data_IF_098441263730
#
_entry.id   IF_098441263730
#
_cell.length_a   1.000
_cell.length_b   1.000
_cell.length_c   1.000
_cell.angle_alpha   90.00
_cell.angle_beta   90.00
_cell.angle_gamma   90.00
#
_symmetry.space_group_name_H-M   'P 1'
#
loop_
_entity.id
_entity.type
_entity.pdbx_description
1 polymer ?
#
# COMPACT_ATOMS: atom_id res chain seq x y z
N UNK A 1 22.89 -24.08 -10.95
CA UNK A 1 22.68 -23.25 -10.17
C UNK A 1 21.64 -24.84 -9.69
N UNK A 2 21.34 -23.88 -8.30
CA UNK A 2 20.20 -24.73 -7.82
C UNK A 2 18.95 -24.38 -8.56
N UNK A 3 17.71 -25.57 -8.57
CA UNK A 3 16.54 -24.71 -9.25
C UNK A 3 15.57 -23.84 -8.04
N UNK A 4 14.97 -22.91 -8.39
CA UNK A 4 14.67 -22.97 -6.99
C UNK A 4 12.95 -22.54 -7.47
N UNK A 5 12.02 -23.16 -6.43
CA UNK A 5 10.61 -23.40 -6.63
C UNK A 5 9.32 -22.57 -5.85
N UNK A 6 8.37 -22.52 -6.30
CA UNK A 6 7.76 -21.67 -5.44
C UNK A 6 7.95 -22.19 -3.84
N UNK A 7 8.09 -22.93 -3.04
CA UNK A 7 7.89 -23.56 -2.10
C UNK A 7 9.28 -22.94 -1.46
N UNK A 8 10.20 -22.44 -1.67
CA UNK A 8 11.58 -21.63 -1.31
C UNK A 8 11.27 -20.87 -0.78
N UNK A 9 11.90 -20.32 0.03
CA UNK A 9 12.30 -19.50 1.46
C UNK A 9 12.87 -17.94 0.70
N UNK A 10 11.48 -17.12 0.51
CA UNK A 10 12.43 -16.03 -0.52
C UNK A 10 12.79 -14.89 0.81
N UNK A 11 11.79 -14.76 1.64
CA UNK A 11 11.65 -14.20 2.66
C UNK A 11 11.46 -13.95 4.26
N UNK A 12 12.39 -13.61 5.00
CA UNK A 12 11.97 -13.93 6.22
C UNK A 12 11.72 -12.55 7.03
N UNK A 13 10.70 -12.20 7.24
CA UNK A 13 9.98 -11.08 8.22
C UNK A 13 9.54 -10.67 9.69
N UNK A 14 10.14 -10.00 10.14
CA UNK A 14 10.20 -10.28 11.90
C UNK A 14 8.96 -9.40 12.22
N UNK A 15 7.89 -10.16 13.30
CA UNK A 15 6.80 -9.39 13.82
C UNK A 15 7.21 -8.82 15.03
N UNK A 16 6.50 -7.91 15.56
CA UNK A 16 6.79 -7.95 17.14
C UNK A 16 6.29 -9.04 17.99
N UNK A 17 5.38 -9.98 17.17
CA UNK A 17 4.39 -10.71 18.16
C UNK A 17 3.44 -10.59 19.27
N UNK A 18 2.32 -10.54 19.47
CA UNK A 18 1.74 -10.57 20.75
C UNK A 18 2.16 -11.11 22.19
N UNK A 19 3.31 -12.28 21.94
CA UNK A 19 3.82 -12.44 23.33
C UNK A 19 5.30 -11.63 23.53
N UNK A 20 5.81 -10.73 22.83
CA UNK A 20 6.67 -9.59 22.87
C UNK A 20 8.14 -10.56 22.77
N UNK A 21 8.33 -11.71 22.32
CA UNK A 21 9.21 -11.89 21.78
C UNK A 21 8.87 -12.41 20.21
N UNK A 22 9.63 -11.52 19.40
CA UNK A 22 9.83 -11.29 17.98
C UNK A 22 10.04 -12.18 17.20
N UNK A 23 9.36 -12.69 16.02
CA UNK A 23 8.72 -14.20 15.60
C UNK A 23 9.13 -13.90 13.84
N UNK A 24 10.01 -14.84 13.00
CA UNK A 24 10.44 -14.37 11.77
C UNK A 24 8.90 -15.27 11.23
N UNK A 25 8.61 -14.85 10.21
CA UNK A 25 7.36 -15.19 9.77
C UNK A 25 8.08 -15.49 7.86
N UNK A 26 7.83 -16.87 7.96
CA UNK A 26 9.03 -17.22 6.70
C UNK A 26 8.03 -16.82 5.47
N UNK A 27 8.15 -16.78 4.50
CA UNK A 27 7.68 -16.20 3.28
C UNK A 27 8.31 -16.74 2.07
N UNK A 28 7.61 -17.72 1.50
CA UNK A 28 7.83 -18.29 -0.22
C UNK A 28 8.12 -17.55 -1.02
N UNK A 29 8.50 -17.72 -2.42
CA UNK A 29 8.60 -17.44 -3.34
C UNK A 29 6.85 -17.40 -4.19
N UNK A 30 5.67 -18.23 -3.59
CA UNK A 30 4.69 -18.68 -4.18
C UNK A 30 3.63 -18.01 -3.20
N UNK A 31 4.01 -17.24 -2.03
CA UNK A 31 3.26 -16.54 -1.22
C UNK A 31 3.37 -15.22 -1.65
N UNK A 32 4.78 -14.83 -2.24
CA UNK A 32 4.82 -13.21 -2.17
C UNK A 32 4.02 -12.90 -4.14
N UNK A 33 3.90 -14.18 -5.07
CA UNK A 33 3.71 -14.22 -6.44
C UNK A 33 2.06 -14.29 -6.08
N UNK A 34 1.56 -15.24 -5.51
CA UNK A 34 0.10 -15.15 -5.25
C UNK A 34 -0.40 -13.85 -4.55
N UNK A 35 0.12 -13.36 -3.61
CA UNK A 35 0.03 -11.56 -3.30
C UNK A 35 -0.14 -10.77 -4.38
N UNK A 36 1.28 -11.11 -5.07
CA UNK A 36 1.40 -9.68 -5.98
C UNK A 36 -0.23 -10.00 -7.33
N UNK A 37 -0.56 -11.20 -7.56
CA UNK A 37 -1.53 -11.34 -8.78
C UNK A 37 -2.74 -11.20 -8.38
N UNK A 38 -2.97 -11.19 -6.77
CA UNK A 38 -4.44 -11.24 -5.81
C UNK A 38 -4.58 -9.87 -5.78
N UNK A 39 -3.35 -9.18 -5.51
CA UNK A 39 -3.58 -7.43 -4.77
C UNK A 39 -3.22 -6.87 -6.00
N UNK A 40 -2.89 -7.04 -6.91
CA UNK A 40 -2.70 -6.58 -8.08
C UNK A 40 -3.85 -5.74 -9.04
N UNK A 41 -4.64 -6.71 -9.04
CA UNK A 41 -6.23 -6.94 -10.08
C UNK A 41 -7.06 -5.64 -9.08
N UNK A 42 -7.33 -5.69 -7.69
CA UNK A 42 -8.17 -5.23 -7.20
C UNK A 42 -7.49 -3.49 -7.17
N UNK A 43 -6.39 -3.62 -6.94
CA UNK A 43 -5.68 -2.15 -7.04
C UNK A 43 -5.42 -1.87 -8.05
N UNK A 44 -5.90 -2.48 -9.41
CA UNK A 44 -5.78 -1.73 -11.04
C UNK A 44 -3.98 -1.91 -11.19
N UNK A 45 -3.28 -3.05 -10.66
CA UNK A 45 -1.68 -2.54 -10.82
C UNK A 45 -1.55 -3.13 -12.40
N UNK A 46 -0.79 -2.40 -13.01
CA UNK A 46 -0.77 -2.50 -14.53
C UNK A 46 0.69 -2.33 -14.46
N UNK A 47 1.32 -2.32 -15.85
CA UNK A 47 2.49 -1.92 -16.15
C UNK A 47 2.81 -0.01 -16.58
N UNK A 48 1.52 0.72 -16.77
CA UNK A 48 1.28 1.94 -16.30
C UNK A 48 1.15 2.69 -14.78
N UNK A 49 1.38 1.44 -13.71
CA UNK A 49 1.43 1.98 -12.62
C UNK A 49 2.87 2.53 -11.88
N UNK A 50 2.47 3.33 -11.45
CA UNK A 50 3.44 4.45 -10.53
C UNK A 50 3.47 4.73 -9.17
N UNK A 51 4.39 4.03 -8.06
CA UNK A 51 3.83 3.85 -6.91
C UNK A 51 4.73 4.85 -6.37
N UNK A 52 3.85 5.63 -5.31
CA UNK A 52 4.96 6.15 -4.27
C UNK A 52 4.79 5.33 -2.86
N UNK A 53 6.26 4.60 -2.87
CA UNK A 53 6.79 3.91 -1.69
C UNK A 53 6.65 4.73 -0.27
N UNK A 54 6.48 5.25 0.41
CA UNK A 54 6.26 5.81 1.77
C UNK A 54 6.61 5.13 3.10
N UNK A 55 6.15 3.64 3.07
CA UNK A 55 6.33 2.66 4.34
C UNK A 55 7.31 2.21 3.75
N UNK A 56 8.30 1.45 5.02
CA UNK A 56 9.34 1.31 5.46
C UNK A 56 9.74 -0.48 4.63
N UNK A 57 10.23 -0.88 3.76
CA UNK A 57 10.50 -2.27 2.63
C UNK A 57 10.84 -3.26 3.83
N UNK A 58 11.64 -2.69 5.04
CA UNK A 58 11.59 -3.86 5.64
C UNK A 58 10.24 -4.57 6.82
N UNK A 59 9.23 -3.91 6.19
CA UNK A 59 8.09 -4.35 7.02
C UNK A 59 7.17 -4.45 5.94
N UNK A 60 6.50 -5.72 5.79
CA UNK A 60 5.15 -6.24 4.89
C UNK A 60 3.99 -5.71 3.80
N UNK A 61 4.21 -4.26 4.97
CA UNK A 61 3.24 -3.50 4.11
C UNK A 61 3.97 -2.52 3.06
N UNK A 62 5.19 -2.24 3.41
CA UNK A 62 6.01 -1.55 2.39
C UNK A 62 6.30 -2.13 1.32
N UNK A 63 7.17 -2.89 1.52
CA UNK A 63 7.51 -4.61 0.57
C UNK A 63 6.49 -5.06 -0.38
N UNK A 64 5.45 -5.52 0.38
CA UNK A 64 3.88 -6.73 -0.35
C UNK A 64 3.01 -6.17 -0.86
N UNK A 65 2.60 -4.86 -0.17
CA UNK A 65 1.29 -4.18 -0.50
C UNK A 65 1.07 -3.84 -1.81
N UNK A 66 2.17 -2.76 -2.22
CA UNK A 66 2.24 -2.81 -3.63
C UNK A 66 3.79 -2.29 -4.38
N UNK A 67 4.86 -2.45 -3.76
CA UNK A 67 6.01 -2.51 -4.18
C UNK A 67 6.06 -3.87 -5.05
N UNK A 68 6.28 -4.91 -4.12
CA UNK A 68 6.31 -5.77 -5.64
C UNK A 68 5.08 -6.25 -6.50
N UNK A 69 3.97 -5.83 -6.07
CA UNK A 69 2.82 -6.11 -7.22
C UNK A 69 3.05 -5.29 -8.06
N UNK A 70 3.33 -3.89 -8.15
CA UNK A 70 3.93 -2.92 -9.08
C UNK A 70 5.17 -3.41 -10.11
N UNK A 71 6.26 -4.37 -9.21
CA UNK A 71 7.31 -4.09 -10.06
C UNK A 71 7.20 -4.97 -10.59
N UNK A 72 6.14 -6.71 -10.02
CA UNK A 72 5.72 -7.26 -10.83
C UNK A 72 5.03 -7.44 -12.03
N UNK A 73 4.02 -6.85 -12.39
CA UNK A 73 3.50 -6.23 -13.38
C UNK A 73 4.28 -5.22 -14.28
N UNK A 74 5.76 -5.20 -13.76
CA UNK A 74 6.56 -4.17 -14.72
C UNK A 74 6.15 -2.57 -14.60
N UNK A 75 5.53 -1.96 -13.53
CA UNK A 75 5.14 -0.29 -13.42
C UNK A 75 6.37 0.13 -12.91
N UNK A 76 6.42 1.07 -12.07
CA UNK A 76 7.78 2.09 -11.54
C UNK A 76 7.45 2.63 -10.20
N UNK A 77 8.14 2.30 -9.24
CA UNK A 77 8.08 2.74 -8.06
C UNK A 77 9.42 3.68 -7.52
N UNK A 78 8.49 5.02 -7.05
CA UNK A 78 9.53 5.56 -6.15
C UNK A 78 9.42 5.49 -4.69
N UNK A 79 11.00 5.74 -4.42
CA UNK A 79 10.66 5.32 -2.55
C UNK A 79 11.26 6.75 -2.32
N UNK A 80 10.40 7.08 -1.27
CA UNK A 80 10.54 7.79 -0.44
C UNK A 80 11.18 7.56 0.76
N UNK A 81 12.59 7.83 0.95
CA UNK A 81 13.68 7.01 2.43
C UNK A 81 13.01 7.46 3.75
N UNK A 82 12.35 8.22 4.02
CA UNK A 82 12.18 9.10 5.28
C UNK A 82 10.56 9.58 4.30
N UNK A 83 9.49 9.74 5.19
CA UNK A 83 8.21 9.86 5.12
C UNK A 83 8.33 11.41 5.37
N UNK A 84 7.49 12.05 4.45
CA UNK A 84 7.40 13.96 4.90
C UNK A 84 6.00 14.10 4.36
N UNK A 85 4.76 14.44 4.68
CA UNK A 85 3.64 14.68 3.99
C UNK A 85 3.60 15.51 3.27
N UNK A 86 4.65 16.33 3.20
CA UNK A 86 4.68 17.73 1.88
C UNK A 86 5.21 17.54 0.79
N UNK A 87 6.73 16.45 1.17
CA UNK A 87 6.90 15.97 0.06
C UNK A 87 5.64 15.00 -0.50
N UNK A 88 5.49 14.42 0.07
CA UNK A 88 4.64 12.90 -0.49
C UNK A 88 3.49 13.81 -0.95
N UNK A 89 2.64 14.91 -0.32
CA UNK A 89 1.83 15.48 -1.32
C UNK A 89 2.02 15.93 -2.95
N UNK A 90 3.57 16.99 -2.69
CA UNK A 90 4.11 17.57 -3.80
C UNK A 90 4.32 16.13 -5.37
N UNK A 91 4.88 15.59 -4.92
CA UNK A 91 5.28 14.34 -5.95
C UNK A 91 3.95 13.27 -6.11
N UNK A 92 2.67 13.37 -5.26
CA UNK A 92 1.33 13.17 -5.98
C UNK A 92 0.68 13.81 -6.83
N UNK A 93 0.97 15.18 -6.25
CA UNK A 93 0.45 16.57 -7.49
C UNK A 93 1.28 16.45 -8.68
N UNK A 94 2.34 15.92 -8.28
CA UNK A 94 3.25 16.58 -9.62
C UNK A 94 2.82 15.66 -10.76
N UNK A 95 2.70 15.69 -12.45
CA UNK A 95 2.26 15.43 -13.38
C UNK A 95 3.52 14.70 -13.86
N UNK A 96 4.72 15.50 -13.91
CA UNK A 96 6.14 14.54 -13.87
C UNK A 96 6.51 13.76 -13.41
N UNK A 97 5.72 13.51 -12.43
CA UNK A 97 6.11 11.77 -11.58
C UNK A 97 5.07 11.12 -11.86
N UNK A 98 4.08 11.13 -12.43
CA UNK A 98 2.84 10.00 -13.29
C UNK A 98 2.52 9.03 -11.76
N UNK A 99 2.78 9.43 -10.22
CA UNK A 99 2.27 8.74 -9.44
C UNK A 99 0.65 8.61 -9.71
N UNK A 100 0.25 7.81 -9.78
CA UNK A 100 -0.73 6.73 -9.50
C UNK A 100 -1.44 6.02 -8.53
N UNK A 101 -0.35 5.38 -8.26
CA UNK A 101 -0.78 4.24 -7.16
C UNK A 101 -0.20 4.78 -5.69
N UNK A 102 -0.94 4.68 -4.94
CA UNK A 102 -0.14 5.29 -3.37
C UNK A 102 -0.98 4.02 -1.84
N UNK A 103 -0.40 3.78 -1.14
CA UNK A 103 -1.05 3.23 -0.23
C UNK A 103 0.40 3.66 1.10
N UNK A 104 -1.13 3.84 2.44
CA UNK A 104 -0.36 3.95 3.26
C UNK A 104 -1.07 3.16 4.70
N UNK A 105 -0.52 3.30 6.30
CA UNK A 105 -1.52 2.94 6.99
C UNK A 105 -2.05 4.14 7.57
N UNK A 106 -3.61 4.11 8.39
CA UNK A 106 -3.96 5.74 8.99
C UNK A 106 -3.13 6.49 9.14
N UNK A 107 -2.16 6.49 9.80
CA UNK A 107 -1.31 7.48 10.26
C UNK A 107 -0.79 8.42 9.02
N UNK A 108 -0.56 8.06 7.65
CA UNK A 108 -0.17 8.12 7.01
C UNK A 108 -0.80 9.64 6.28
N UNK A 109 -2.10 8.76 5.69
CA UNK A 109 -3.39 9.62 5.51
C UNK A 109 -3.89 10.90 6.54
N UNK A 110 -3.69 10.61 7.92
CA UNK A 110 -3.57 11.74 9.21
C UNK A 110 -3.00 12.97 8.69
N UNK A 111 -1.59 12.33 8.57
CA UNK A 111 -0.23 13.35 8.37
C UNK A 111 -0.51 14.08 7.32
N UNK A 112 -1.22 13.78 6.14
CA UNK A 112 -0.95 14.57 4.40
C UNK A 112 -1.99 15.37 4.92
N UNK A 113 -3.51 14.71 5.27
CA UNK A 113 -4.82 15.82 5.36
C UNK A 113 -4.60 16.56 6.17
N UNK A 114 -3.35 16.87 7.29
CA UNK A 114 -2.91 18.18 8.25
C UNK A 114 -2.27 18.57 7.84
N UNK A 115 -1.62 18.64 6.60
CA UNK A 115 -0.76 19.22 6.53
C UNK A 115 -1.23 20.59 4.86
N UNK A 116 -0.59 21.79 5.25
CA UNK A 116 -1.50 23.00 4.83
C UNK A 116 -1.71 22.79 3.05
N UNK A 117 -0.63 21.83 2.42
CA UNK A 117 -0.52 21.64 1.07
C UNK A 117 -2.20 20.44 0.54
N UNK A 118 -2.34 20.27 1.83
CA UNK A 118 -3.26 19.00 1.28
C UNK A 118 -4.17 20.14 0.31
N UNK A 119 -4.88 20.87 0.93
CA UNK A 119 -5.71 21.90 0.59
C UNK A 119 -5.68 22.06 -0.91
N UNK A 120 -4.85 22.03 -1.44
CA UNK A 120 -4.21 22.43 -3.29
C UNK A 120 -3.57 21.09 -3.93
N UNK A 121 -3.23 19.88 -2.91
CA UNK A 121 -2.30 19.15 -3.95
C UNK A 121 -3.73 18.52 -4.78
N UNK A 122 -3.29 18.26 -6.17
CA UNK A 122 -4.16 17.81 -7.15
C UNK A 122 -3.85 15.72 -6.88
N UNK A 123 -5.24 15.29 -6.96
CA UNK A 123 -5.02 13.89 -6.90
C UNK A 123 -5.70 12.74 -7.69
N UNK A 124 -6.31 13.96 -9.16
CA UNK A 124 -6.95 13.56 -9.97
C UNK A 124 -6.00 12.47 -10.23
N UNK A 125 -5.01 12.28 -10.97
CA UNK A 125 -4.13 11.17 -11.51
C UNK A 125 -3.93 9.62 -10.27
N UNK A 126 -4.16 10.19 -9.32
CA UNK A 126 -4.29 8.88 -8.37
C UNK A 126 -5.79 7.71 -8.58
N UNK A 127 -5.41 7.11 -9.01
CA UNK A 127 -6.10 5.62 -9.79
C UNK A 127 -6.46 4.98 -8.24
N UNK A 128 -5.89 4.89 -7.16
CA UNK A 128 -6.33 3.67 -6.03
C UNK A 128 -5.06 4.77 -5.08
N UNK A 129 -5.46 4.67 -4.12
CA UNK A 129 -5.55 4.75 -2.00
C UNK A 129 -5.32 3.62 -1.46
N UNK A 130 -4.49 2.96 -1.14
CA UNK A 130 -4.82 1.77 -0.31
C UNK A 130 -4.50 2.38 0.87
N UNK A 131 -5.44 1.33 1.59
CA UNK A 131 -5.14 1.44 3.74
C UNK A 131 -5.16 0.28 3.91
N UNK A 132 -4.43 0.29 5.26
CA UNK A 132 -4.28 -1.42 5.83
C UNK A 132 -3.52 -1.24 7.26
N UNK A 133 -3.10 -2.31 7.44
CA UNK A 133 -2.47 -2.18 8.73
C UNK A 133 -3.10 -2.17 9.74
N UNK A 134 -4.16 -1.03 10.17
CA UNK A 134 -4.64 -1.03 10.98
C UNK A 134 -6.25 -0.14 10.83
N UNK A 135 -7.70 0.11 11.61
CA UNK A 135 -8.56 0.00 11.49
C UNK A 135 -8.32 1.46 11.00
N UNK A 136 -9.29 2.53 9.93
CA UNK A 136 -9.61 3.53 9.02
C UNK A 136 -10.48 4.23 9.95
N UNK A 137 -10.27 5.23 10.53
CA UNK A 137 -11.35 6.58 11.24
C UNK A 137 -12.34 6.98 9.93
N UNK A 138 -13.27 6.77 9.95
CA UNK A 138 -14.63 7.07 8.95
C UNK A 138 -14.35 8.79 8.36
N UNK A 139 -14.42 9.66 9.68
CA UNK A 139 -14.24 10.79 9.08
C UNK A 139 -13.28 11.32 8.83
N UNK A 140 -11.98 10.33 8.44
CA UNK A 140 -10.51 10.52 7.72
C UNK A 140 -11.08 10.25 6.27
N UNK A 141 -11.88 8.82 5.80
CA UNK A 141 -11.99 8.28 4.81
C UNK A 141 -12.71 9.44 4.26
N UNK A 142 -14.12 10.45 4.99
CA UNK A 142 -14.61 11.37 4.07
C UNK A 142 -13.86 12.58 3.54
N UNK A 143 -12.84 12.49 4.55
CA UNK A 143 -11.77 13.80 4.29
C UNK A 143 -11.29 13.47 3.28
N UNK A 144 -10.54 12.40 2.64
CA UNK A 144 -9.84 12.05 1.30
C UNK A 144 -11.07 11.71 0.49
N UNK A 145 -12.43 11.44 0.87
CA UNK A 145 -13.54 11.41 -0.29
C UNK A 145 -13.57 12.37 -0.56
N UNK A 146 -14.10 13.77 -0.15
CA UNK A 146 -13.58 14.72 -0.26
C UNK A 146 -13.09 15.40 -1.66
N UNK A 147 -11.59 15.08 -1.53
CA UNK A 147 -10.79 15.38 -2.07
C UNK A 147 -10.35 14.29 -2.96
N UNK A 148 -12.18 13.23 -3.50
CA UNK A 148 -11.57 12.66 -4.97
C UNK A 148 -10.94 11.32 -4.54
N UNK A 149 -10.61 11.09 -3.80
CA UNK A 149 -10.05 10.28 -3.04
C UNK A 149 -11.05 8.78 -2.39
N UNK A 150 -11.20 7.97 -2.37
CA UNK A 150 -11.70 6.77 -1.86
C UNK A 150 -11.23 5.86 -1.43
N UNK A 151 -10.43 5.81 -0.85
CA UNK A 151 -9.54 4.61 -0.25
C UNK A 151 -9.82 3.51 0.04
N UNK A 152 -9.63 2.37 -0.49
CA UNK A 152 -9.55 0.95 -0.75
C UNK A 152 -8.79 0.32 0.76
N UNK A 153 -9.85 0.05 1.39
CA UNK A 153 -9.28 -0.67 2.47
C UNK A 153 -8.80 -2.03 2.43
N UNK A 154 -7.87 -2.75 3.14
CA UNK A 154 -7.34 -4.07 3.50
C UNK A 154 -7.04 -4.44 5.08
N UNK A 155 -7.11 -5.77 5.27
CA UNK A 155 -6.84 -6.42 6.06
C UNK A 155 -5.86 -7.41 5.38
N UNK A 156 -4.86 -7.74 6.15
CA UNK A 156 -3.79 -8.58 6.22
C UNK A 156 -2.47 -8.48 7.33
N UNK A 157 -1.91 -9.53 7.81
CA UNK A 157 -0.77 -9.80 8.59
C UNK A 157 0.34 -10.35 7.30
N UNK A 158 1.42 -9.92 8.56
CA UNK A 158 2.81 -10.52 7.92
C UNK A 158 2.92 -11.95 7.81
N UNK A 159 2.50 -13.26 8.15
CA UNK A 159 2.25 -14.62 8.07
C UNK A 159 1.09 -14.48 6.94
N UNK A 160 0.27 -13.69 6.29
CA UNK A 160 -0.33 -13.91 5.14
C UNK A 160 0.59 -13.15 3.71
N UNK A 161 1.56 -12.54 3.80
CA UNK A 161 2.42 -12.44 2.46
C UNK A 161 1.63 -11.43 1.43
N UNK A 162 0.71 -9.83 2.48
CA UNK A 162 0.31 -9.71 3.67
C UNK A 162 -1.42 -9.91 3.55
N UNK A 163 -1.59 -9.43 2.42
CA UNK A 163 -3.17 -8.78 2.01
C UNK A 163 -4.12 -10.44 1.91
N UNK A 164 -5.26 -10.34 2.94
CA UNK A 164 -6.01 -11.52 3.17
C UNK A 164 -7.08 -10.90 2.70
N UNK A 165 -7.90 -9.60 2.45
CA UNK A 165 -9.12 -9.26 2.40
C UNK A 165 -8.90 -7.87 1.57
N UNK A 166 -9.12 -7.35 0.61
CA UNK A 166 -9.38 -5.85 0.32
C UNK A 166 -11.26 -5.66 -0.36
N UNK A 167 -11.66 -4.41 0.10
CA UNK A 167 -12.35 -4.17 -0.56
C UNK A 167 -12.49 -3.67 -2.41
N UNK A 168 -13.50 -3.69 -2.55
CA UNK A 168 -13.24 -3.74 -4.44
C UNK A 168 -13.40 -2.11 -4.16
N UNK A 169 -12.64 -1.23 -5.33
CA UNK A 169 -12.15 0.54 -5.00
C UNK A 169 -13.87 1.46 -5.18
N UNK A 170 -14.82 0.30 -5.82
CA UNK A 170 -16.41 0.83 -6.04
C UNK A 170 -16.61 1.08 -4.91
N UNK A 171 -16.87 0.23 -4.28
CA UNK A 171 -17.40 -0.06 -2.42
C UNK A 171 -16.14 0.65 -1.33
N UNK A 172 -15.37 1.48 -1.78
CA UNK A 172 -14.05 1.94 -0.64
C UNK A 172 -14.96 3.67 -0.05
N UNK A 173 -16.13 4.07 -0.78
CA UNK A 173 -17.13 4.77 -0.38
C UNK A 173 -18.41 4.73 0.30
N UNK A 174 -19.28 3.33 -0.31
CA UNK A 174 -20.14 2.47 0.27
C UNK A 174 -20.23 2.12 1.45
N UNK A 175 -19.05 0.96 1.72
CA UNK A 175 -18.37 0.96 2.65
C UNK A 175 -17.69 0.96 3.67
N UNK A 176 -17.64 2.27 3.91
CA UNK A 176 -16.50 3.44 4.89
C UNK A 176 -16.19 2.60 5.88
N UNK A 177 -15.23 2.37 6.44
CA UNK A 177 -14.86 1.71 7.86
C UNK A 177 -14.93 0.29 7.88
N UNK A 178 -15.32 -0.61 6.58
CA UNK A 178 -15.13 -2.15 6.55
C UNK A 178 -14.32 -2.58 6.14
N UNK A 179 -13.38 -3.44 7.09
CA UNK A 179 -11.99 -3.96 6.95
C UNK A 179 -12.03 -5.53 7.59
#
# INVERSE_FOLDING_TARGET
>A
FEEVTLDDISTIMYTSGTTGQPKGAIITHGMTFWNCVNLGGPAYISPASVLLTVLPLFHTGGLNCYTNPVLHAGGTVLIMRAFDPGEALKLIGDPSQGINVFFGGPAIYQFMAQHPSFATADFSRLMIGGVGGAPMPVPLLKTWEARGVALQQGYGMTETSPAVMVLDREDAARKAGSS
#
